data_IF_149431796860
#
_entry.id   IF_149431796860
#
_cell.length_a   1.000
_cell.length_b   1.000
_cell.length_c   1.000
_cell.angle_alpha   90.00
_cell.angle_beta   90.00
_cell.angle_gamma   90.00
#
_symmetry.space_group_name_H-M   'P 1'
#
loop_
_entity.id
_entity.type
_entity.pdbx_description
1 polymer ?
#
# COMPACT_ATOMS: atom_id res chain seq x y z
N UNK A 1 -33.48 -38.04 -6.60
CA UNK A 1 -34.40 -38.65 -6.18
C UNK A 1 -34.00 -37.51 -4.93
N UNK A 2 -35.00 -36.52 -4.71
CA UNK A 2 -35.97 -36.56 -3.44
C UNK A 2 -35.24 -35.84 -2.00
N UNK A 3 -35.39 -34.70 -1.72
CA UNK A 3 -36.21 -33.55 -1.11
C UNK A 3 -37.38 -34.47 -0.89
N UNK A 4 -37.00 -35.05 0.53
CA UNK A 4 -37.54 -34.45 1.70
C UNK A 4 -37.17 -35.37 3.08
N UNK A 5 -37.33 -34.51 4.35
CA UNK A 5 -37.01 -34.92 5.65
C UNK A 5 -36.76 -33.52 6.83
N UNK A 6 -37.69 -32.46 7.03
CA UNK A 6 -37.61 -31.86 8.00
C UNK A 6 -38.04 -32.13 9.11
N UNK A 7 -37.96 -32.40 10.49
CA UNK A 7 -38.74 -32.26 11.84
C UNK A 7 -38.79 -30.50 12.55
N UNK A 8 -40.16 -30.28 12.12
CA UNK A 8 -40.76 -29.29 12.80
C UNK A 8 -40.74 -29.51 14.21
N UNK A 9 -40.27 -28.63 14.79
CA UNK A 9 -40.55 -28.57 16.81
C UNK A 9 -39.69 -26.97 16.74
N UNK A 10 -40.29 -26.28 17.71
CA UNK A 10 -39.78 -25.13 18.29
C UNK A 10 -40.60 -23.53 17.24
N UNK A 11 -41.80 -23.80 17.36
CA UNK A 11 -42.82 -22.19 17.70
C UNK A 11 -42.69 -21.75 19.20
N UNK A 12 -41.89 -20.77 19.75
CA UNK A 12 -41.79 -20.18 20.63
C UNK A 12 -41.30 -19.00 20.55
N UNK A 13 -42.35 -17.82 20.42
CA UNK A 13 -42.50 -16.78 20.03
C UNK A 13 -41.51 -16.43 21.15
N UNK A 14 -40.57 -15.49 21.39
CA UNK A 14 -39.74 -14.67 22.05
C UNK A 14 -39.43 -13.11 21.40
N UNK A 15 -40.53 -12.34 21.70
CA UNK A 15 -40.44 -10.73 21.50
C UNK A 15 -38.85 -10.88 22.27
N UNK A 16 -38.08 -10.26 21.00
CA UNK A 16 -37.09 -9.80 21.61
C UNK A 16 -37.24 -8.00 21.82
N UNK A 17 -37.39 -7.53 22.99
CA UNK A 17 -37.08 -6.40 23.20
C UNK A 17 -35.83 -6.22 23.17
N UNK A 18 -36.09 -5.05 21.50
CA UNK A 18 -34.52 -4.25 21.36
C UNK A 18 -34.64 -3.42 22.53
N UNK A 19 -33.73 -3.05 23.62
CA UNK A 19 -33.29 -2.28 23.92
C UNK A 19 -32.33 -1.39 24.07
N UNK A 20 -32.12 -0.53 23.39
CA UNK A 20 -31.21 0.00 23.22
C UNK A 20 -30.24 0.72 24.48
N UNK A 21 -29.84 -0.22 25.03
CA UNK A 21 -28.74 -0.28 25.96
C UNK A 21 -27.60 -0.11 25.65
N UNK A 22 -26.95 1.36 25.54
CA UNK A 22 -25.82 1.60 24.84
C UNK A 22 -24.90 0.36 25.16
N UNK A 23 -23.97 0.10 24.58
CA UNK A 23 -22.84 -0.79 24.73
C UNK A 23 -22.02 -0.49 25.35
N UNK A 24 -21.60 -1.29 26.59
CA UNK A 24 -20.38 -0.50 26.99
C UNK A 24 -19.12 -0.79 26.51
N UNK A 25 -18.13 -0.01 27.04
CA UNK A 25 -16.57 0.53 26.27
C UNK A 25 -16.14 -0.99 26.94
N UNK A 26 -15.68 -1.43 25.54
CA UNK A 26 -14.77 -2.46 25.79
C UNK A 26 -13.57 -2.68 27.09
N UNK A 27 -13.46 -3.70 27.47
CA UNK A 27 -12.22 -3.48 28.11
C UNK A 27 -10.27 -3.60 27.42
N UNK A 28 -9.94 -3.39 28.26
CA UNK A 28 -8.73 -3.62 27.80
C UNK A 28 -8.16 -5.47 27.18
N UNK A 29 -8.98 -5.62 27.80
CA UNK A 29 -8.57 -7.37 27.15
C UNK A 29 -9.58 -7.67 26.05
N UNK A 30 -10.93 -7.35 26.30
CA UNK A 30 -11.80 -7.75 24.71
C UNK A 30 -10.90 -6.89 23.68
N UNK A 31 -10.16 -5.70 24.04
CA UNK A 31 -9.71 -4.96 22.64
C UNK A 31 -8.52 -6.01 22.33
N UNK A 32 -7.88 -6.43 23.72
CA UNK A 32 -6.74 -7.47 22.72
C UNK A 32 -7.08 -8.72 22.20
N UNK A 33 -7.93 -9.56 22.92
CA UNK A 33 -8.81 -10.66 22.05
C UNK A 33 -8.86 -10.35 20.37
N UNK A 34 -10.00 -8.85 20.27
CA UNK A 34 -10.20 -8.67 18.74
C UNK A 34 -9.01 -8.83 17.90
N UNK A 35 -7.96 -7.97 18.34
CA UNK A 35 -6.77 -7.38 18.15
C UNK A 35 -6.25 -8.66 17.94
N UNK A 36 -5.79 -9.73 18.07
CA UNK A 36 -5.13 -11.09 17.67
C UNK A 36 -6.27 -12.00 17.57
N UNK A 37 -7.80 -11.71 17.61
CA UNK A 37 -8.18 -12.47 16.57
C UNK A 37 -8.15 -11.99 15.00
N UNK A 38 -8.06 -10.71 14.79
CA UNK A 38 -7.83 -9.97 13.60
C UNK A 38 -6.64 -10.19 13.32
N UNK A 39 -5.41 -10.38 13.79
CA UNK A 39 -4.30 -10.54 13.38
C UNK A 39 -4.12 -12.27 12.95
N UNK A 40 -4.80 -12.97 13.36
CA UNK A 40 -4.66 -14.06 12.87
C UNK A 40 -5.55 -14.77 12.05
N UNK A 41 -6.95 -13.82 11.56
CA UNK A 41 -7.93 -13.54 10.25
C UNK A 41 -7.12 -13.61 9.42
N UNK A 42 -6.18 -11.99 9.42
CA UNK A 42 -5.38 -11.77 8.52
C UNK A 42 -3.92 -12.12 7.73
N UNK A 43 -3.00 -13.22 8.86
CA UNK A 43 -1.96 -13.97 8.92
C UNK A 43 -2.42 -15.24 7.53
N UNK A 44 -3.43 -15.91 8.07
CA UNK A 44 -4.50 -16.56 7.07
C UNK A 44 -4.65 -16.06 6.11
N UNK A 45 -4.97 -15.22 5.48
CA UNK A 45 -5.66 -14.27 4.20
C UNK A 45 -4.11 -14.19 3.28
N UNK A 46 -3.03 -13.53 3.98
CA UNK A 46 -2.04 -13.53 3.22
C UNK A 46 -0.56 -14.26 3.29
N UNK A 47 -1.34 -15.83 3.52
CA UNK A 47 -0.01 -16.96 3.82
C UNK A 47 0.39 -17.38 2.36
N UNK A 48 -0.32 -16.55 1.51
CA UNK A 48 0.04 -16.98 -0.17
C UNK A 48 0.63 -15.96 -0.85
N UNK A 49 0.06 -14.57 -0.15
CA UNK A 49 0.53 -13.61 -0.53
C UNK A 49 2.25 -13.71 -1.38
N UNK A 50 3.15 -12.70 -1.77
CA UNK A 50 4.33 -12.59 -2.37
C UNK A 50 4.63 -11.30 -1.34
N UNK A 51 6.34 -11.87 -1.35
CA UNK A 51 6.84 -10.46 -0.34
C UNK A 51 6.85 -9.33 -0.07
N UNK A 52 5.77 -8.78 -1.55
CA UNK A 52 5.39 -6.87 -1.78
C UNK A 52 4.08 -7.17 -0.91
N UNK A 53 3.33 -7.73 -0.30
CA UNK A 53 2.10 -7.66 0.16
C UNK A 53 2.26 -8.87 0.80
N UNK A 54 2.96 -9.14 1.85
CA UNK A 54 2.88 -10.25 2.93
C UNK A 54 2.13 -9.83 4.12
N UNK A 55 1.74 -11.03 4.88
CA UNK A 55 1.77 -10.02 6.50
C UNK A 55 3.00 -9.34 6.85
N UNK A 56 4.04 -9.50 6.86
CA UNK A 56 4.90 -8.88 7.54
C UNK A 56 4.68 -7.14 7.07
N UNK A 57 4.34 -7.18 5.86
CA UNK A 57 4.02 -5.58 5.38
C UNK A 57 2.67 -5.11 6.14
N UNK A 58 1.62 -5.58 6.25
CA UNK A 58 0.76 -5.20 6.88
C UNK A 58 1.00 -5.28 8.35
N UNK A 59 1.63 -5.88 8.78
CA UNK A 59 2.46 -6.09 10.61
C UNK A 59 3.38 -4.49 10.59
N UNK A 60 4.08 -4.16 9.60
CA UNK A 60 4.79 -3.08 9.82
C UNK A 60 3.86 -1.62 9.94
N UNK A 61 2.82 -1.75 8.57
CA UNK A 61 1.52 -0.85 8.69
C UNK A 61 0.96 -0.65 9.87
N UNK A 62 0.68 -1.65 10.50
CA UNK A 62 0.10 -1.43 11.69
C UNK A 62 1.16 -0.82 12.91
N UNK A 63 2.22 -1.22 12.86
CA UNK A 63 2.89 -0.65 13.91
C UNK A 63 3.16 0.93 13.36
N UNK A 64 3.78 1.24 12.58
CA UNK A 64 3.77 2.44 11.57
C UNK A 64 2.21 3.43 12.08
N UNK A 65 1.28 2.67 11.80
CA UNK A 65 -0.41 3.60 12.05
C UNK A 65 -0.38 3.94 13.20
N UNK A 66 0.18 2.85 15.01
CA UNK A 66 0.11 2.88 16.00
C UNK A 66 1.02 3.83 16.97
N UNK A 67 2.06 4.18 15.81
CA UNK A 67 3.38 4.90 16.54
C UNK A 67 2.80 6.71 15.54
N UNK A 68 2.52 6.62 14.46
CA UNK A 68 1.72 8.07 14.05
C UNK A 68 0.42 8.46 14.83
N UNK A 69 -0.27 8.02 15.99
CA UNK A 69 -1.37 8.50 16.66
C UNK A 69 -0.61 9.21 17.71
N UNK A 70 0.77 9.11 17.69
CA UNK A 70 1.78 10.12 18.72
C UNK A 70 1.72 11.69 18.11
N UNK A 71 1.27 11.88 16.60
CA UNK A 71 1.80 12.97 15.73
C UNK A 71 1.17 14.21 17.10
N UNK A 72 1.64 15.52 17.11
CA UNK A 72 1.29 16.21 18.00
C UNK A 72 0.26 17.33 18.00
N UNK A 73 0.16 17.50 16.58
CA UNK A 73 -1.54 17.81 16.17
C UNK A 73 -2.72 16.85 15.84
N UNK A 74 -2.60 15.69 16.36
CA UNK A 74 -3.89 14.93 16.54
C UNK A 74 -4.22 14.54 18.03
N UNK A 75 -6.04 14.90 17.87
CA UNK A 75 -6.29 14.26 19.06
C UNK A 75 -6.05 13.11 19.18
N UNK A 76 -7.13 12.84 20.71
CA UNK A 76 -7.28 11.68 21.30
C UNK A 76 -7.83 10.51 20.13
N UNK A 77 -7.62 9.49 19.79
CA UNK A 77 -8.27 8.70 18.88
C UNK A 77 -8.45 7.49 19.22
N UNK A 78 -9.69 6.62 18.59
CA UNK A 78 -9.92 5.20 18.94
C UNK A 78 -8.67 3.97 18.33
N UNK A 79 -8.00 3.96 19.24
CA UNK A 79 -7.13 3.19 18.95
C UNK A 79 -7.11 1.35 18.04
N UNK A 80 -8.51 1.25 18.59
CA UNK A 80 -8.74 0.05 18.15
C UNK A 80 -9.16 -0.12 16.67
N UNK A 81 -9.69 1.41 16.20
CA UNK A 81 -10.18 1.22 15.01
C UNK A 81 -8.58 1.41 14.08
N UNK A 82 -7.79 2.31 14.75
CA UNK A 82 -6.28 2.48 13.82
C UNK A 82 -5.72 1.61 13.59
N UNK A 83 -5.81 -0.08 14.90
CA UNK A 83 -5.29 -0.70 14.85
C UNK A 83 -5.88 -1.83 13.54
N UNK A 84 -7.07 -2.11 13.92
CA UNK A 84 -7.74 -2.98 12.67
C UNK A 84 -8.26 -2.45 11.49
N UNK A 85 -7.67 -0.90 10.87
CA UNK A 85 -7.95 -0.51 10.18
C UNK A 85 -6.67 -0.70 9.32
N UNK A 86 -5.88 -0.54 9.86
CA UNK A 86 -4.36 -0.56 9.59
C UNK A 86 -3.66 -2.10 9.41
N UNK A 87 -4.72 -3.21 9.54
CA UNK A 87 -4.61 -4.93 9.75
C UNK A 87 -5.76 -5.51 8.62
N UNK A 88 -6.92 -4.58 8.33
CA UNK A 88 -7.30 -5.27 7.18
C UNK A 88 -7.43 -4.21 5.76
N UNK A 89 -6.64 -3.11 5.75
CA UNK A 89 -6.36 -2.14 5.10
C UNK A 89 -6.18 -2.72 3.25
N UNK A 90 -5.40 -3.89 3.11
CA UNK A 90 -4.93 -3.90 2.16
C UNK A 90 -6.14 -5.79 1.70
N UNK A 91 -7.24 -6.26 2.28
CA UNK A 91 -7.98 -7.00 2.29
C UNK A 91 -9.09 -7.03 1.16
N UNK A 92 -9.00 -5.55 0.70
CA UNK A 92 -10.09 -5.64 -0.28
C UNK A 92 -9.45 -5.23 -1.87
N UNK A 93 -7.94 -4.98 -1.96
CA UNK A 93 -7.06 -4.88 -2.73
C UNK A 93 -7.85 -5.84 -3.64
N UNK A 94 -8.09 -5.30 -4.88
CA UNK A 94 -8.68 -5.69 -6.30
C UNK A 94 -7.59 -6.99 -7.11
N UNK A 95 -6.07 -6.29 -6.74
CA UNK A 95 -5.43 -7.21 -7.08
C UNK A 95 -5.20 -8.97 -7.06
N UNK A 96 -5.99 -9.34 -5.54
CA UNK A 96 -6.28 -10.18 -5.13
C UNK A 96 -7.57 -10.96 -5.11
N UNK A 97 -8.40 -9.82 -5.32
CA UNK A 97 -9.84 -10.45 -5.06
C UNK A 97 -10.64 -10.38 -6.18
N UNK A 98 -11.22 -11.24 -6.70
CA UNK A 98 -11.26 -11.69 -8.04
C UNK A 98 -12.47 -10.81 -8.69
N UNK A 99 -13.60 -10.49 -7.63
CA UNK A 99 -14.64 -10.06 -7.37
C UNK A 99 -14.65 -8.44 -7.06
N UNK A 100 -15.90 -7.61 -7.22
CA UNK A 100 -15.74 -6.42 -6.82
C UNK A 100 -16.71 -6.51 -4.91
N UNK A 101 -15.84 -6.45 -4.02
CA UNK A 101 -16.05 -7.68 -2.86
C UNK A 101 -15.72 -5.59 -2.16
N UNK A 102 -17.01 -5.84 -1.38
CA UNK A 102 -17.06 -4.35 -0.25
C UNK A 102 -16.62 -4.66 0.88
N UNK A 103 -15.63 -3.66 1.43
CA UNK A 103 -15.43 -4.04 3.06
C UNK A 103 -16.05 -4.80 4.05
N UNK A 104 -17.52 -4.42 3.81
CA UNK A 104 -18.32 -5.06 4.89
C UNK A 104 -18.52 -6.69 4.02
N UNK A 105 -18.61 -6.80 3.07
CA UNK A 105 -18.69 -8.74 2.57
C UNK A 105 -17.24 -9.00 3.08
N UNK A 106 -16.05 -8.37 2.86
CA UNK A 106 -14.78 -9.14 3.26
C UNK A 106 -14.49 -9.32 5.18
N UNK A 107 -15.54 -8.60 5.48
CA UNK A 107 -15.19 -8.55 7.14
C UNK A 107 -16.38 -9.26 7.84
N UNK A 108 -17.54 -9.32 6.99
CA UNK A 108 -18.85 -9.89 7.06
C UNK A 108 -17.86 -11.65 8.57
N UNK A 109 -17.14 -12.24 7.68
CA UNK A 109 -16.99 -13.17 8.21
C UNK A 109 -16.28 -12.77 9.42
N UNK A 110 -15.49 -12.24 9.84
CA UNK A 110 -14.59 -11.80 10.87
C UNK A 110 -15.26 -11.16 12.11
N UNK A 111 -16.04 -10.13 11.56
CA UNK A 111 -17.24 -9.57 12.50
C UNK A 111 -18.20 -10.80 13.80
N UNK A 112 -18.36 -11.96 12.37
CA UNK A 112 -19.49 -12.96 12.98
C UNK A 112 -18.91 -13.58 13.86
N UNK A 113 -17.37 -13.62 14.04
CA UNK A 113 -16.86 -14.80 14.73
C UNK A 113 -16.64 -14.54 16.02
N UNK A 114 -16.53 -13.77 16.48
CA UNK A 114 -16.37 -12.67 17.48
C UNK A 114 -17.05 -12.51 18.28
N UNK A 115 -17.11 -13.56 19.58
CA UNK A 115 -17.89 -12.90 20.77
C UNK A 115 -18.23 -11.71 21.18
N UNK A 116 -17.49 -11.35 21.59
CA UNK A 116 -17.49 -9.32 21.61
C UNK A 116 -16.67 -8.88 20.48
N UNK A 117 -18.10 -7.40 20.16
CA UNK A 117 -17.82 -6.94 19.01
C UNK A 117 -17.30 -5.35 19.35
N UNK A 118 -16.64 -4.78 18.40
CA UNK A 118 -16.90 -3.42 18.81
C UNK A 118 -18.25 -2.75 18.30
N UNK A 119 -18.44 -1.60 18.78
CA UNK A 119 -19.67 -0.92 18.62
C UNK A 119 -19.75 -1.08 16.80
N UNK A 120 -21.42 -0.69 16.62
CA UNK A 120 -21.78 -0.26 15.08
C UNK A 120 -20.52 0.37 14.28
N UNK A 121 -20.86 1.55 14.92
CA UNK A 121 -19.86 2.88 14.64
C UNK A 121 -18.15 2.87 14.26
N UNK A 122 -17.59 1.85 15.40
CA UNK A 122 -16.22 1.57 15.19
C UNK A 122 -16.28 0.85 14.15
N UNK A 123 -17.10 -0.37 14.15
CA UNK A 123 -17.57 -0.99 13.05
C UNK A 123 -17.48 -0.33 11.67
N UNK A 124 -18.45 0.53 11.54
CA UNK A 124 -18.80 1.03 10.13
C UNK A 124 -17.17 2.08 9.72
N UNK A 125 -16.63 2.38 11.06
CA UNK A 125 -15.78 3.40 10.67
C UNK A 125 -14.08 2.52 10.09
N UNK A 126 -14.15 1.52 10.71
CA UNK A 126 -12.81 0.73 10.30
C UNK A 126 -13.11 0.01 8.79
N UNK A 127 -14.54 -0.35 8.59
CA UNK A 127 -14.92 -0.39 7.34
C UNK A 127 -14.40 0.94 6.01
N UNK A 128 -14.96 1.87 6.64
CA UNK A 128 -14.81 3.07 5.85
C UNK A 128 -13.41 3.45 5.25
N UNK A 129 -12.28 3.45 6.08
CA UNK A 129 -11.27 3.31 6.60
C UNK A 129 -10.69 2.45 5.42
N UNK A 130 -10.36 0.84 5.70
CA UNK A 130 -10.41 -0.26 4.45
C UNK A 130 -11.04 -0.12 3.21
N UNK A 131 -12.29 0.66 3.12
CA UNK A 131 -12.40 1.14 1.37
C UNK A 131 -12.06 2.17 1.12
N UNK A 132 -11.16 2.84 1.72
CA UNK A 132 -10.58 4.19 0.87
C UNK A 132 -8.94 4.30 1.66
N UNK A 133 -8.20 3.44 2.29
CA UNK A 133 -6.72 3.29 2.10
C UNK A 133 -6.80 2.82 0.70
N UNK A 134 -5.76 3.27 0.01
CA UNK A 134 -5.00 3.05 -1.07
C UNK A 134 -4.10 3.97 -2.06
N UNK A 135 -3.54 3.93 -2.20
CA UNK A 135 -2.83 4.67 -3.65
C UNK A 135 -3.23 5.05 -4.67
N UNK A 136 -4.04 3.98 -5.72
CA UNK A 136 -4.62 4.26 -6.80
C UNK A 136 -6.43 4.87 -6.47
N UNK A 137 -6.54 4.65 -5.44
CA UNK A 137 -8.50 5.31 -5.18
C UNK A 137 -8.12 6.63 -5.01
N UNK A 138 -6.88 7.53 -4.01
CA UNK A 138 -6.64 8.67 -4.17
C UNK A 138 -5.79 9.50 -5.25
N UNK A 139 -5.51 8.40 -5.95
CA UNK A 139 -4.94 9.34 -7.85
C UNK A 139 -6.46 9.76 -8.06
N UNK A 140 -7.35 8.69 -8.76
CA UNK A 140 -8.59 8.66 -9.42
C UNK A 140 -9.56 9.77 -8.88
N UNK A 141 -9.71 9.64 -7.53
CA UNK A 141 -10.63 10.63 -6.62
C UNK A 141 -9.80 12.14 -6.65
N UNK A 142 -8.71 11.87 -6.81
CA UNK A 142 -7.81 14.09 -7.34
C UNK A 142 -8.17 14.37 -8.50
N UNK A 143 -7.86 13.06 -9.59
CA UNK A 143 -8.15 13.24 -10.83
C UNK A 143 -9.88 14.22 -11.23
N UNK A 144 -10.46 13.62 -10.54
CA UNK A 144 -11.94 14.18 -10.66
C UNK A 144 -12.15 15.71 -10.37
N UNK A 145 -12.33 16.66 -11.67
CA UNK A 145 -12.23 17.99 -11.40
C UNK A 145 -14.37 18.19 -10.71
N UNK A 146 -13.60 19.08 -9.65
CA UNK A 146 -14.68 19.65 -8.70
C UNK A 146 -16.08 19.82 -9.14
N UNK A 147 -16.34 20.43 -10.25
CA UNK A 147 -17.58 20.43 -10.88
C UNK A 147 -18.31 19.18 -11.50
N UNK A 148 -17.75 17.78 -11.56
CA UNK A 148 -18.23 16.79 -11.76
C UNK A 148 -18.60 15.70 -10.14
N UNK A 149 -18.60 16.15 -9.32
CA UNK A 149 -18.69 15.54 -8.41
C UNK A 149 -19.93 15.64 -7.92
N UNK A 150 -20.49 14.24 -6.99
CA UNK A 150 -21.72 13.89 -6.64
C UNK A 150 -21.20 14.77 -5.40
N UNK A 151 -22.38 14.86 -4.15
CA UNK A 151 -22.76 15.42 -3.14
C UNK A 151 -21.58 14.25 -2.42
N UNK A 152 -22.56 12.54 -2.40
CA UNK A 152 -21.64 12.30 -1.94
C UNK A 152 -20.56 11.96 -1.76
N UNK A 153 -19.67 11.99 -3.08
CA UNK A 153 -18.03 12.37 -3.23
C UNK A 153 -17.71 13.40 -2.26
N UNK A 154 -18.30 14.68 -2.20
CA UNK A 154 -17.63 15.85 -2.17
C UNK A 154 -18.11 15.50 -0.47
N UNK A 155 -18.71 14.42 0.45
CA UNK A 155 -18.95 14.32 2.16
C UNK A 155 -17.93 13.38 2.28
N UNK A 156 -17.14 12.95 1.50
CA UNK A 156 -16.15 11.84 1.13
C UNK A 156 -15.24 12.57 1.52
N UNK A 157 -14.76 13.36 0.26
CA UNK A 157 -13.61 14.37 0.14
C UNK A 157 -13.28 14.90 2.18
N UNK A 158 -14.90 15.59 2.51
CA UNK A 158 -14.57 16.04 3.93
C UNK A 158 -14.17 15.02 5.00
N UNK A 159 -14.60 14.01 4.95
CA UNK A 159 -14.30 13.19 5.39
C UNK A 159 -12.97 12.45 5.51
N UNK A 160 -12.40 12.28 4.46
CA UNK A 160 -10.76 12.09 4.29
C UNK A 160 -10.08 13.20 4.52
N UNK A 161 -10.49 14.19 4.91
CA UNK A 161 -9.70 15.07 5.41
C UNK A 161 -10.30 15.85 7.00
N UNK A 162 -10.51 15.33 7.18
CA UNK A 162 -11.36 15.07 8.58
C UNK A 162 -11.36 13.92 9.63
N UNK A 163 -10.98 12.82 9.54
CA UNK A 163 -11.08 11.67 10.03
C UNK A 163 -9.34 11.37 10.10
N UNK A 164 -9.19 11.51 11.75
CA UNK A 164 -7.64 11.19 12.11
C UNK A 164 -7.13 9.53 11.90
N UNK A 165 -7.95 8.82 12.17
CA UNK A 165 -7.75 7.33 12.45
C UNK A 165 -7.31 6.88 10.84
N UNK A 166 -8.28 7.96 10.18
CA UNK A 166 -7.89 7.24 8.01
C UNK A 166 -6.60 7.58 7.97
N UNK A 167 -6.14 8.86 8.62
CA UNK A 167 -4.98 9.84 8.48
C UNK A 167 -3.52 8.72 8.93
N UNK A 168 -3.60 8.55 10.23
CA UNK A 168 -2.66 7.39 10.72
C UNK A 168 -2.45 6.20 10.17
N UNK A 169 -3.53 5.28 9.09
CA UNK A 169 -3.75 4.38 8.53
C UNK A 169 -3.10 4.51 6.97
N UNK A 170 -3.42 5.50 6.53
CA UNK A 170 -3.16 5.65 4.93
C UNK A 170 -1.85 6.04 5.21
N UNK A 171 -1.22 7.09 6.17
CA UNK A 171 0.37 7.48 6.07
C UNK A 171 1.21 6.60 6.16
N UNK A 172 0.57 4.96 7.20
CA UNK A 172 1.35 4.08 7.31
C UNK A 172 1.44 3.35 6.12
N UNK A 173 0.81 3.16 5.44
CA UNK A 173 -0.03 2.56 4.14
C UNK A 173 1.95 2.69 3.37
N UNK A 174 1.53 4.00 3.41
CA UNK A 174 2.02 5.27 2.24
C UNK A 174 3.60 5.09 2.35
N UNK A 175 3.76 5.45 3.76
CA UNK A 175 5.67 5.27 4.70
C UNK A 175 6.39 3.34 4.53
N UNK A 176 5.16 3.25 4.47
CA UNK A 176 5.78 1.13 4.11
C UNK A 176 6.08 1.56 2.87
N UNK A 177 5.70 1.81 1.65
CA UNK A 177 6.03 1.81 0.31
C UNK A 177 7.21 2.70 0.48
N UNK A 178 8.00 3.24 0.99
CA UNK A 178 8.74 3.82 1.22
C UNK A 178 10.25 3.68 1.63
N UNK A 179 11.63 4.12 1.16
CA UNK A 179 13.16 4.06 2.01
C UNK A 179 13.23 2.54 1.76
N UNK A 180 14.21 1.80 2.53
CA UNK A 180 14.86 0.49 1.82
C UNK A 180 13.77 -0.35 2.04
N UNK A 181 13.20 -0.05 3.08
CA UNK A 181 11.66 -1.65 2.83
C UNK A 181 10.93 -0.98 1.63
N UNK A 182 10.85 0.15 1.20
CA UNK A 182 10.09 0.27 0.00
C UNK A 182 11.14 -0.18 -1.11
N UNK A 183 12.04 0.29 -1.16
CA UNK A 183 13.23 -0.20 -2.41
C UNK A 183 13.19 -2.19 -2.96
N UNK A 184 13.25 -2.55 -1.35
CA UNK A 184 12.96 -4.48 -1.76
C UNK A 184 11.93 -4.58 -2.21
N UNK A 185 10.25 -4.17 -1.46
CA UNK A 185 9.02 -4.13 -1.89
C UNK A 185 8.82 -4.01 -3.53
N UNK A 186 9.50 -2.98 -3.74
CA UNK A 186 9.23 -2.35 -5.19
C UNK A 186 10.15 -3.48 -6.50
N UNK A 187 11.47 -4.00 -6.28
CA UNK A 187 12.03 -4.78 -6.38
C UNK A 187 11.14 -6.22 -6.23
N UNK A 188 10.52 -6.93 -5.32
CA UNK A 188 9.69 -7.98 -5.17
C UNK A 188 8.75 -8.16 -6.15
N UNK A 189 7.79 -7.55 -6.21
CA UNK A 189 7.00 -7.26 -6.79
C UNK A 189 6.67 -6.98 -8.55
N UNK A 190 8.11 -6.20 -8.34
CA UNK A 190 8.43 -6.29 -10.38
C UNK A 190 9.24 -7.59 -10.37
N UNK A 191 9.78 -8.13 -9.62
CA UNK A 191 10.32 -9.75 -9.41
C UNK A 191 8.82 -10.63 -10.15
N UNK A 192 7.61 -10.91 -9.24
CA UNK A 192 6.74 -11.23 -9.36
C UNK A 192 5.85 -11.57 -10.55
N UNK A 193 6.04 -9.99 -10.76
CA UNK A 193 5.34 -9.43 -12.36
C UNK A 193 6.11 -9.19 -13.77
N UNK A 194 7.27 -10.00 -13.58
CA UNK A 194 8.09 -10.06 -14.47
C UNK A 194 8.70 -9.17 -15.16
N UNK A 195 8.42 -8.06 -14.58
CA UNK A 195 9.17 -6.66 -14.71
C UNK A 195 10.42 -6.05 -14.59
N UNK A 196 11.11 -5.32 -15.40
CA UNK A 196 12.66 -5.12 -15.69
C UNK A 196 12.51 -4.34 -14.54
N UNK A 197 14.17 -4.38 -13.53
CA UNK A 197 14.35 -3.88 -12.85
C UNK A 197 14.75 -2.40 -12.98
N UNK A 198 15.63 -2.30 -13.50
CA UNK A 198 16.03 -1.11 -14.09
C UNK A 198 16.27 -0.97 -15.72
N UNK A 199 15.70 0.00 -16.44
CA UNK A 199 16.19 -0.23 -17.53
C UNK A 199 16.57 2.19 -17.76
N UNK A 200 17.41 1.82 -18.42
CA UNK A 200 18.98 2.81 -18.06
C UNK A 200 18.05 4.08 -19.48
N UNK A 201 18.05 5.17 -18.94
CA UNK A 201 17.43 6.11 -19.56
C UNK A 201 17.92 6.87 -21.02
N UNK A 202 16.75 6.52 -22.02
CA UNK A 202 17.46 6.93 -23.79
C UNK A 202 16.56 8.32 -24.12
N UNK A 203 17.25 9.88 -22.91
CA UNK A 203 16.52 10.95 -23.74
C UNK A 203 17.62 11.60 -23.99
N UNK A 204 18.05 12.23 -24.83
CA UNK A 204 18.57 13.37 -25.60
C UNK A 204 19.32 14.24 -24.14
N UNK A 205 18.56 14.33 -23.50
CA UNK A 205 18.82 15.22 -22.14
C UNK A 205 19.84 14.54 -21.23
N UNK A 206 19.73 12.79 -20.96
CA UNK A 206 20.74 12.12 -20.79
C UNK A 206 20.20 12.75 -18.77
N UNK A 207 19.29 12.89 -18.73
CA UNK A 207 18.28 12.81 -17.57
C UNK A 207 17.79 11.51 -16.67
N UNK A 208 18.07 11.22 -15.44
CA UNK A 208 18.17 9.63 -14.93
C UNK A 208 16.63 9.82 -15.06
N UNK A 209 15.52 10.68 -14.98
CA UNK A 209 14.21 10.66 -15.40
C UNK A 209 13.63 9.98 -16.97
N UNK A 210 13.24 9.18 -16.62
CA UNK A 210 12.40 8.29 -17.99
C UNK A 210 11.56 9.03 -18.39
N UNK A 211 11.42 9.87 -19.40
CA UNK A 211 10.45 10.22 -20.10
C UNK A 211 9.19 9.69 -20.47
N UNK A 212 7.89 10.46 -20.71
CA UNK A 212 6.79 9.52 -20.09
C UNK A 212 6.55 8.89 -22.04
N UNK A 213 7.23 9.98 -22.53
CA UNK A 213 6.34 9.02 -24.20
C UNK A 213 7.83 7.41 -24.60
N UNK A 214 8.44 6.83 -23.95
CA UNK A 214 8.49 5.77 -24.21
C UNK A 214 7.91 5.11 -24.01
N UNK A 215 8.41 3.62 -25.16
CA UNK A 215 7.31 2.85 -25.62
C UNK A 215 7.01 2.30 -24.22
N UNK A 216 5.77 1.24 -24.70
CA UNK A 216 5.29 -0.23 -23.71
C UNK A 216 6.91 -1.05 -23.20
N UNK A 217 7.65 -1.57 -22.44
CA UNK A 217 8.65 -1.54 -21.67
C UNK A 217 9.21 -0.52 -20.64
N UNK A 218 9.66 1.16 -21.39
CA UNK A 218 10.01 1.95 -20.64
C UNK A 218 9.80 2.49 -19.29
N UNK A 219 8.34 2.85 -19.21
CA UNK A 219 7.46 2.68 -18.58
C UNK A 219 7.09 1.68 -17.23
N UNK A 220 7.65 1.05 -17.20
CA UNK A 220 7.42 -0.97 -17.06
C UNK A 220 8.74 -1.21 -16.20
N UNK A 221 9.76 -0.47 -15.71
CA UNK A 221 10.80 -0.97 -14.73
C UNK A 221 10.19 -0.71 -13.52
N UNK A 222 11.18 -1.51 -12.62
CA UNK A 222 11.14 -0.75 -10.96
C UNK A 222 11.65 0.21 -10.87
N UNK A 223 12.57 0.87 -11.44
CA UNK A 223 13.20 2.16 -11.52
C UNK A 223 12.26 3.60 -12.09
N UNK A 224 11.22 3.48 -13.04
CA UNK A 224 10.53 4.06 -13.56
C UNK A 224 9.13 4.01 -12.41
N UNK A 225 8.53 3.01 -11.71
CA UNK A 225 7.88 3.03 -10.43
C UNK A 225 8.70 4.50 -9.59
N UNK A 226 9.98 4.53 -9.50
CA UNK A 226 10.14 5.57 -8.37
C UNK A 226 10.23 6.29 -8.71
N UNK A 227 10.35 7.16 -10.09
CA UNK A 227 9.99 8.91 -10.32
C UNK A 227 8.11 8.70 -10.49
N UNK A 228 7.12 7.56 -10.76
CA UNK A 228 6.46 8.10 -11.08
C UNK A 228 5.65 7.90 -10.02
N UNK A 229 6.04 7.36 -8.48
CA UNK A 229 5.35 7.24 -7.62
C UNK A 229 6.25 7.66 -6.34
N UNK A 230 6.91 6.73 -5.83
CA UNK A 230 7.88 6.71 -4.73
C UNK A 230 8.79 7.69 -4.32
N UNK A 231 9.02 8.60 -4.96
CA UNK A 231 9.73 10.17 -4.79
C UNK A 231 9.03 10.99 -5.31
N UNK A 232 7.58 11.41 -4.93
CA UNK A 232 6.63 12.06 -4.85
C UNK A 232 5.45 11.41 -3.69
N UNK A 233 5.83 10.65 -2.50
CA UNK A 233 4.77 10.70 -1.43
C UNK A 233 4.96 10.87 -0.34
N UNK A 234 6.32 11.86 0.18
CA UNK A 234 7.05 12.65 0.85
C UNK A 234 5.97 14.39 0.46
N UNK A 235 5.44 15.02 -0.76
CA UNK A 235 5.40 16.29 -0.92
C UNK A 235 4.32 16.25 -1.08
N UNK A 236 3.32 15.33 -1.91
CA UNK A 236 1.84 15.41 -2.03
C UNK A 236 0.82 14.50 -0.57
N UNK A 237 1.45 13.42 -0.31
CA UNK A 237 0.38 12.12 0.04
C UNK A 237 0.77 11.88 1.14
N UNK A 238 0.84 12.85 2.15
CA UNK A 238 0.50 12.55 3.72
C UNK A 238 0.35 13.76 5.12
N UNK A 239 -0.52 13.19 5.59
CA UNK A 239 -1.40 13.86 6.05
C UNK A 239 -1.28 14.87 7.65
N UNK A 240 -0.13 13.63 8.29
CA UNK A 240 0.52 14.13 9.85
C UNK A 240 1.99 14.52 9.50
N UNK A 241 2.45 15.61 10.87
CA UNK A 241 3.72 15.88 10.50
C UNK A 241 4.65 15.10 10.75
N UNK A 242 4.46 14.29 11.98
CA UNK A 242 4.96 12.63 11.78
C UNK A 242 5.44 11.91 10.71
N UNK A 243 4.37 11.19 10.29
CA UNK A 243 4.86 10.61 8.53
C UNK A 243 5.43 11.56 7.43
N UNK A 244 5.56 13.37 7.80
CA UNK A 244 6.48 14.07 6.45
C UNK A 244 7.86 13.78 7.01
N UNK A 245 8.00 14.18 8.64
CA UNK A 245 9.09 13.90 9.24
C UNK A 245 9.97 12.29 8.74
N UNK A 246 9.07 11.36 9.06
CA UNK A 246 9.41 9.81 8.55
C UNK A 246 9.68 9.64 7.23
N UNK A 247 9.10 10.15 6.33
CA UNK A 247 9.36 10.37 4.87
C UNK A 247 10.11 10.83 4.39
N UNK A 248 10.75 12.06 5.03
CA UNK A 248 11.35 12.43 4.36
C UNK A 248 12.88 11.72 4.16
N UNK A 249 13.28 11.56 6.01
CA UNK A 249 14.14 10.30 6.15
C UNK A 249 14.77 9.24 5.30
N UNK A 250 13.30 8.49 5.06
CA UNK A 250 13.06 7.21 3.90
C UNK A 250 13.29 7.81 2.61
N UNK A 251 12.78 8.98 2.01
CA UNK A 251 13.10 9.43 0.92
C UNK A 251 14.51 9.43 0.65
N UNK A 252 15.52 10.37 1.76
CA UNK A 252 16.22 10.43 1.20
C UNK A 252 17.49 9.12 1.13
N UNK A 253 17.18 8.21 2.08
CA UNK A 253 18.12 7.38 1.68
C UNK A 253 17.71 6.08 0.21
N UNK A 254 16.04 6.45 -0.45
CA UNK A 254 15.87 6.22 -1.63
C UNK A 254 16.71 6.90 -2.58
N UNK A 255 16.98 8.47 -2.39
CA UNK A 255 17.90 9.13 -3.75
C UNK A 255 18.93 8.45 -3.50
N UNK A 256 19.66 8.34 -2.21
CA UNK A 256 21.23 7.66 -2.02
C UNK A 256 20.90 6.28 -2.79
N UNK A 257 19.89 5.27 -2.91
CA UNK A 257 20.32 4.36 -3.78
C UNK A 257 19.88 4.09 -5.01
N UNK A 258 19.26 5.84 -5.51
CA UNK A 258 19.32 6.13 -6.97
C UNK A 258 20.54 6.25 -7.38
N UNK A 259 20.93 7.36 -6.28
CA UNK A 259 22.92 7.91 -6.99
C UNK A 259 23.49 7.04 -7.11
N UNK A 260 23.57 5.82 -5.99
CA UNK A 260 24.31 4.59 -6.39
C UNK A 260 24.02 3.67 -7.63
N UNK A 261 23.16 3.74 -7.73
CA UNK A 261 22.69 3.16 -8.74
C UNK A 261 23.02 3.04 -10.34
N UNK A 262 22.95 4.71 -10.24
CA UNK A 262 23.64 5.59 -12.25
C UNK A 262 25.24 5.17 -11.93
N UNK A 263 25.67 5.15 -10.68
CA UNK A 263 26.72 5.47 -10.24
C UNK A 263 27.46 3.90 -11.13
N UNK A 264 26.87 2.99 -10.54
CA UNK A 264 27.34 1.66 -11.00
C UNK A 264 27.16 1.04 -12.72
N UNK A 265 25.60 1.99 -12.99
CA UNK A 265 25.44 1.90 -14.52
C UNK A 265 26.67 2.66 -15.37
N UNK A 266 27.06 3.78 -15.04
CA UNK A 266 27.81 4.61 -15.80
C UNK A 266 29.56 4.00 -15.54
N UNK A 267 30.00 3.74 -14.45
CA UNK A 267 30.92 3.14 -14.24
C UNK A 267 30.72 1.54 -15.43
N UNK A 268 29.89 0.98 -14.98
CA UNK A 268 29.65 0.04 -16.51
C UNK A 268 29.91 0.51 -17.85
N UNK A 269 29.04 0.83 -18.20
CA UNK A 269 28.81 1.71 -19.29
C UNK A 269 30.51 2.48 -19.86
N UNK A 270 30.61 3.08 -18.83
CA UNK A 270 32.05 3.62 -19.63
C UNK A 270 33.12 2.96 -19.76
N UNK A 271 33.39 2.29 -18.67
CA UNK A 271 34.35 0.75 -19.07
C UNK A 271 34.74 -0.07 -20.19
N UNK A 272 33.22 -0.50 -20.69
CA UNK A 272 32.45 -1.02 -21.57
C UNK A 272 33.17 -0.30 -23.03
N UNK A 273 32.89 0.93 -23.16
CA UNK A 273 33.43 1.69 -24.40
C UNK A 273 34.30 1.94 -24.67
N UNK A 274 35.45 2.39 -23.42
CA UNK A 274 37.13 2.15 -23.41
C UNK A 274 37.17 0.88 -23.63
N UNK A 275 37.01 -0.23 -23.24
CA UNK A 275 36.99 -1.79 -23.79
C UNK A 275 36.81 -2.32 -26.02
N UNK A 276 35.98 -1.34 -25.62
CA UNK A 276 35.44 -1.24 -26.79
C UNK A 276 36.41 -1.07 -28.02
N UNK A 277 36.67 0.58 -27.98
CA UNK A 277 37.41 1.34 -28.48
C UNK A 277 39.23 1.11 -28.68
N UNK A 278 39.91 0.63 -27.03
CA UNK A 278 41.06 -0.10 -27.59
C UNK A 278 40.84 -1.25 -28.42
N UNK A 279 40.20 -2.50 -28.44
CA UNK A 279 40.13 -3.42 -29.28
C UNK A 279 40.30 -3.07 -30.51
N UNK A 280 38.81 -2.16 -31.06
CA UNK A 280 38.76 -1.20 -32.32
C UNK A 280 40.76 -1.01 -32.94
N UNK A 281 41.26 -0.13 -31.88
CA UNK A 281 42.51 0.64 -32.21
C UNK A 281 42.93 -0.75 -32.95
N UNK A 282 43.56 -2.04 -31.77
CA UNK A 282 44.33 -2.89 -31.96
C UNK A 282 44.05 -3.60 -33.38
N UNK A 283 42.82 -3.72 -33.80
CA UNK A 283 42.57 -4.61 -34.60
C UNK A 283 42.79 -3.42 -35.85
N UNK A 284 42.52 -2.00 -36.12
CA UNK A 284 43.05 -1.49 -37.00
C UNK A 284 44.66 -1.53 -37.35
N UNK A 285 45.51 -1.02 -36.10
CA UNK A 285 46.95 -1.12 -36.30
C UNK A 285 47.16 -3.07 -36.87
N UNK A 286 46.33 -3.64 -36.16
CA UNK A 286 46.77 -5.56 -36.75
C UNK A 286 46.54 -5.61 -38.54
N UNK A 287 45.47 -4.71 -38.89
CA UNK A 287 44.91 -4.77 -39.87
C UNK A 287 45.95 -3.70 -41.23
N UNK A 288 46.94 -2.61 -40.43
CA UNK A 288 47.45 -1.84 -40.94
C UNK A 288 48.92 -3.06 -41.63
N UNK A 289 49.22 -3.79 -40.83
CA UNK A 289 50.99 -3.93 -40.99
C UNK A 289 50.43 -4.80 -41.74
N UNK A 290 49.10 -6.34 -42.01
CA UNK A 290 48.90 -6.96 -43.18
C UNK A 290 48.75 -6.15 -44.56
N UNK A 291 48.59 -5.07 -44.86
CA UNK A 291 48.53 -4.58 -45.25
C UNK A 291 50.33 -3.91 -46.05
N UNK A 292 50.78 -4.04 -45.86
CA UNK A 292 52.67 -3.81 -46.26
C UNK A 292 53.33 -5.13 -46.46
#
# INVERSE_FOLDING_TARGET
>A
MSMDSLPSELSRSATVSCSSAGASPLTPLQRQEIVSAAQTFVQRAFAAHDPSHDFHHIHRVRLLALALTRSPELPTLDMLVVELGALFHDLTDAKYTSSSSTPSSVLAPFWSSLRVRPSPEQIALVEKIVGNVSWSKDVRRRAQAVEHLSAADLALREWLESCREFWCVSDADRLDSIGSIGVMRCAAYSAKCNRPLYVPPNNAQMDPKPPAEQAEGYNGSAIAHFYEKLLNIKDDRLYTQAARIEAERRQTAMRSFMQELDLEWMVAAQGAELATLEQQQRDQETASLDSQ
#
